data_IF_792570426016
#
_entry.id   IF_792570426016
#
_cell.length_a   1.000
_cell.length_b   1.000
_cell.length_c   1.000
_cell.angle_alpha   90.00
_cell.angle_beta   90.00
_cell.angle_gamma   90.00
#
_symmetry.space_group_name_H-M   'P 1'
#
loop_
_entity.id
_entity.type
_entity.pdbx_description
1 polymer ?
#
# COMPACT_ATOMS: atom_id res chain seq x y z
N UNK A 1 13.54 7.47 -27.70
CA UNK A 1 13.06 7.29 -28.73
C UNK A 1 13.28 8.30 -29.44
N UNK A 2 13.60 9.34 -28.87
CA UNK A 2 13.68 10.75 -29.70
C UNK A 2 14.89 9.97 -31.03
N UNK A 3 15.68 9.63 -30.50
CA UNK A 3 17.04 9.33 -31.77
C UNK A 3 16.20 8.40 -33.26
N UNK A 4 15.29 7.62 -32.42
CA UNK A 4 14.50 6.58 -33.74
C UNK A 4 13.97 7.65 -34.51
N UNK A 5 13.02 8.53 -34.29
CA UNK A 5 12.68 9.70 -35.08
C UNK A 5 13.38 10.26 -35.71
N UNK A 6 14.34 10.29 -35.56
CA UNK A 6 14.90 11.15 -36.41
C UNK A 6 15.81 10.33 -37.25
N UNK A 7 15.22 8.66 -37.43
CA UNK A 7 15.97 7.76 -38.39
C UNK A 7 17.51 7.05 -37.99
N UNK A 8 18.12 7.92 -36.42
CA UNK A 8 19.34 6.94 -36.13
C UNK A 8 18.92 6.02 -35.08
N UNK A 9 19.57 4.88 -36.00
CA UNK A 9 19.54 3.35 -35.00
C UNK A 9 20.78 3.05 -34.39
N UNK A 10 20.78 3.10 -33.07
CA UNK A 10 22.09 2.99 -32.39
C UNK A 10 21.95 2.05 -31.34
N UNK A 11 22.92 0.74 -31.01
CA UNK A 11 23.06 -0.48 -30.08
C UNK A 11 23.36 0.45 -28.74
N UNK A 12 22.29 -0.05 -28.06
CA UNK A 12 22.38 0.38 -26.17
C UNK A 12 23.98 0.27 -25.93
N UNK A 13 24.64 -0.73 -26.28
CA UNK A 13 26.03 -0.13 -25.70
C UNK A 13 26.90 0.62 -26.59
N UNK A 14 26.77 1.14 -27.39
CA UNK A 14 27.10 2.64 -27.91
C UNK A 14 26.46 3.27 -27.65
N UNK A 15 25.49 3.70 -27.29
CA UNK A 15 24.83 4.82 -26.38
C UNK A 15 25.53 4.99 -25.19
N UNK A 16 25.54 3.96 -24.22
CA UNK A 16 26.13 4.11 -22.81
C UNK A 16 27.75 4.54 -22.84
N UNK A 17 28.44 4.05 -24.08
CA UNK A 17 29.83 4.04 -23.91
C UNK A 17 29.93 5.65 -24.71
N UNK A 18 28.90 6.56 -25.19
CA UNK A 18 29.00 7.93 -26.02
C UNK A 18 28.39 8.50 -24.55
N UNK A 19 27.89 8.53 -23.81
CA UNK A 19 27.39 8.72 -22.62
C UNK A 19 28.36 9.03 -21.54
N UNK A 20 28.99 7.80 -21.22
CA UNK A 20 30.40 8.10 -20.81
C UNK A 20 31.22 8.75 -20.90
N UNK A 21 31.71 8.84 -22.22
CA UNK A 21 32.46 9.83 -23.01
C UNK A 21 32.52 10.87 -22.65
N UNK A 22 31.13 11.48 -22.37
CA UNK A 22 30.89 12.95 -22.61
C UNK A 22 30.34 12.90 -21.31
N UNK A 23 30.41 12.27 -20.32
CA UNK A 23 29.98 12.71 -18.27
C UNK A 23 28.49 12.90 -18.39
N UNK A 24 27.63 12.60 -19.84
CA UNK A 24 26.60 12.38 -19.24
C UNK A 24 26.38 11.34 -18.63
N UNK A 25 25.17 11.39 -17.55
CA UNK A 25 24.72 10.80 -16.53
C UNK A 25 22.88 11.05 -16.58
N UNK A 26 21.96 9.69 -16.76
CA UNK A 26 21.01 9.81 -16.27
C UNK A 26 20.69 9.59 -14.84
N UNK A 27 20.04 10.56 -14.29
CA UNK A 27 19.59 10.87 -13.08
C UNK A 27 18.62 9.64 -12.69
N UNK A 28 19.05 8.50 -12.44
CA UNK A 28 18.32 7.21 -12.20
C UNK A 28 18.07 7.57 -10.68
N UNK A 29 16.55 7.55 -10.22
CA UNK A 29 16.95 7.35 -8.83
C UNK A 29 17.89 6.65 -8.22
N UNK A 30 18.59 6.80 -7.09
CA UNK A 30 19.35 5.85 -6.47
C UNK A 30 18.27 4.83 -5.99
N UNK A 31 18.74 3.77 -5.88
CA UNK A 31 17.87 2.56 -5.30
C UNK A 31 17.80 2.71 -3.87
N UNK A 32 17.03 2.64 -2.84
CA UNK A 32 16.15 3.18 -1.46
C UNK A 32 17.31 1.73 -0.92
N UNK A 33 18.34 2.42 -0.50
CA UNK A 33 19.31 1.41 0.37
C UNK A 33 18.44 0.06 1.50
N UNK A 34 17.50 1.03 1.93
CA UNK A 34 16.62 -0.26 2.80
C UNK A 34 15.89 -1.05 2.18
N UNK A 35 15.58 -0.98 0.82
CA UNK A 35 15.12 -2.21 0.17
C UNK A 35 15.67 -3.68 0.24
N UNK A 36 17.15 -4.00 0.25
CA UNK A 36 17.84 -5.01 0.68
C UNK A 36 17.27 -5.42 1.85
N UNK A 37 17.74 -4.38 3.07
CA UNK A 37 17.66 -5.24 4.32
C UNK A 37 15.90 -5.17 4.73
N UNK A 38 14.92 -4.58 4.04
CA UNK A 38 13.35 -4.98 4.18
C UNK A 38 12.99 -5.86 3.36
N UNK A 39 13.72 -6.71 1.93
CA UNK A 39 13.70 -7.78 1.43
C UNK A 39 14.04 -8.95 2.74
N UNK A 40 15.25 -9.05 3.00
CA UNK A 40 16.13 -9.72 3.89
C UNK A 40 15.31 -10.49 5.07
N UNK A 41 14.85 -8.96 5.88
CA UNK A 41 13.65 -9.18 7.06
C UNK A 41 12.30 -9.91 6.44
N UNK A 42 12.01 -9.44 4.99
CA UNK A 42 10.42 -9.98 4.60
C UNK A 42 10.39 -11.92 4.54
N UNK A 43 11.73 -12.55 4.17
CA UNK A 43 12.21 -13.58 4.21
C UNK A 43 11.57 -14.64 5.34
N UNK A 44 12.03 -14.39 6.56
CA UNK A 44 11.38 -15.03 7.71
C UNK A 44 10.27 -15.16 8.63
N UNK A 45 9.19 -14.16 8.02
CA UNK A 45 7.98 -13.73 8.91
C UNK A 45 6.50 -13.61 8.07
N UNK A 46 6.87 -14.41 6.66
CA UNK A 46 5.60 -14.32 5.78
C UNK A 46 4.87 -15.22 6.37
N UNK A 47 3.47 -14.98 6.91
CA UNK A 47 2.24 -15.67 7.30
C UNK A 47 1.49 -15.82 5.76
N UNK A 48 1.04 -17.18 5.80
CA UNK A 48 0.49 -17.55 4.97
C UNK A 48 -0.42 -16.57 4.36
N UNK A 49 -0.92 -16.63 3.16
CA UNK A 49 -2.08 -15.90 2.67
C UNK A 49 -3.67 -16.73 2.36
N UNK A 50 -4.01 -16.97 4.14
CA UNK A 50 -5.25 -17.49 4.09
C UNK A 50 -6.91 -17.25 3.39
N UNK A 51 -6.79 -15.83 3.47
CA UNK A 51 -7.53 -15.21 2.01
C UNK A 51 -7.24 -15.41 0.57
N UNK A 52 -6.34 -15.81 0.38
CA UNK A 52 -6.02 -16.26 -1.15
C UNK A 52 -6.49 -15.21 -2.89
N UNK A 53 -6.86 -14.31 -1.75
CA UNK A 53 -7.30 -13.18 -2.88
C UNK A 53 -9.02 -13.17 -3.34
N UNK A 54 -9.80 -14.23 -2.70
CA UNK A 54 -11.16 -14.14 -2.65
C UNK A 54 -12.05 -13.57 -1.96
N UNK A 55 -12.17 -11.78 -1.95
CA UNK A 55 -12.37 -11.31 -0.71
C UNK A 55 -14.29 -11.34 -0.56
N UNK A 56 -14.60 -12.14 -2.28
CA UNK A 56 -16.22 -11.97 -2.13
C UNK A 56 -16.75 -13.50 -1.67
N UNK A 57 -16.21 -14.46 -1.66
CA UNK A 57 -16.50 -15.56 -1.93
C UNK A 57 -17.58 -15.81 -0.23
N UNK A 58 -16.46 -15.51 0.65
CA UNK A 58 -17.12 -15.94 2.24
C UNK A 58 -18.18 -14.94 2.52
N UNK A 59 -19.00 -14.15 1.87
CA UNK A 59 -20.23 -13.71 2.11
C UNK A 59 -20.13 -12.38 3.12
N UNK A 60 -21.28 -11.77 3.73
CA UNK A 60 -21.25 -10.51 4.64
C UNK A 60 -20.54 -10.82 5.77
N UNK A 61 -19.83 -9.37 6.32
CA UNK A 61 -18.84 -9.46 7.05
C UNK A 61 -17.89 -10.67 7.92
N UNK A 62 -17.66 -11.39 6.80
CA UNK A 62 -16.50 -12.21 7.33
C UNK A 62 -15.00 -12.07 6.92
N UNK A 63 -15.03 -11.02 5.78
CA UNK A 63 -13.70 -10.81 5.66
C UNK A 63 -13.81 -9.11 5.47
N UNK A 64 -12.85 -8.49 6.52
CA UNK A 64 -13.07 -6.64 6.73
C UNK A 64 -11.45 -6.55 5.85
N UNK A 65 -11.68 -5.06 5.62
CA UNK A 65 -10.91 -4.43 4.56
C UNK A 65 -10.39 -3.34 5.89
N UNK A 66 -8.87 -3.23 6.10
CA UNK A 66 -8.64 -1.97 7.05
C UNK A 66 -7.81 -0.94 5.89
N UNK A 67 -7.53 0.28 6.12
CA UNK A 67 -6.72 1.24 5.40
C UNK A 67 -6.49 2.02 5.77
N UNK A 68 -5.15 2.97 5.58
CA UNK A 68 -5.43 4.12 6.49
C UNK A 68 -4.86 5.21 5.53
N UNK A 69 -5.64 6.13 5.07
CA UNK A 69 -5.87 7.14 4.09
C UNK A 69 -5.08 8.32 4.72
N UNK A 70 -4.18 8.92 3.75
CA UNK A 70 -3.46 10.28 4.21
C UNK A 70 -3.97 11.64 3.46
N UNK A 71 -4.88 12.32 4.10
CA UNK A 71 -5.09 13.40 3.83
C UNK A 71 -4.52 14.85 3.70
N UNK A 72 -4.06 15.30 2.68
CA UNK A 72 -3.43 16.95 3.10
C UNK A 72 -4.39 17.63 3.27
N UNK A 73 -3.87 18.57 4.64
CA UNK A 73 -4.77 19.82 5.13
C UNK A 73 -3.62 20.35 5.49
N UNK A 74 -3.91 22.28 5.04
CA UNK A 74 -3.48 23.04 5.16
C UNK A 74 -2.04 22.55 5.96
N UNK A 75 -1.16 22.35 4.75
CA UNK A 75 0.35 22.30 4.76
C UNK A 75 0.84 21.01 5.82
N UNK A 76 -0.04 20.27 6.61
CA UNK A 76 0.00 18.95 7.54
C UNK A 76 -0.79 17.94 6.98
N UNK A 77 -1.05 16.78 7.39
CA UNK A 77 -1.75 15.66 6.59
C UNK A 77 -2.70 15.01 7.95
N UNK A 78 -4.01 14.49 7.80
CA UNK A 78 -4.42 14.17 8.70
C UNK A 78 -4.51 12.48 8.20
N UNK A 79 -5.31 11.82 8.88
CA UNK A 79 -5.16 9.90 8.54
C UNK A 79 -6.69 10.16 9.00
N UNK A 80 -6.72 9.57 8.03
CA UNK A 80 -8.13 8.82 8.20
C UNK A 80 -8.08 6.67 7.85
N UNK A 81 -8.51 6.11 9.43
CA UNK A 81 -8.51 5.20 9.62
C UNK A 81 -9.88 4.13 9.31
N UNK A 82 -10.06 3.02 8.52
CA UNK A 82 -11.27 3.00 7.29
C UNK A 82 -11.69 1.45 7.48
N UNK A 83 -12.54 0.63 8.22
CA UNK A 83 -12.90 -1.08 7.84
C UNK A 83 -14.22 -0.78 7.36
N UNK A 84 -13.81 -1.43 6.62
CA UNK A 84 -15.12 -2.01 5.63
C UNK A 84 -15.00 -3.29 5.06
N UNK A 85 -16.86 -4.15 4.98
CA UNK A 85 -17.35 -5.42 4.58
C UNK A 85 -16.58 -5.25 3.13
N UNK A 86 -15.66 -6.36 2.76
CA UNK A 86 -15.25 -7.11 1.69
C UNK A 86 -16.04 -7.49 0.52
N UNK A 87 -17.37 -7.86 1.14
CA UNK A 87 -18.31 -8.37 0.28
C UNK A 87 -19.29 -7.44 -0.35
N UNK A 88 -20.06 -6.35 1.27
CA UNK A 88 -20.73 -5.35 0.72
C UNK A 88 -20.67 -4.28 0.32
N UNK A 89 -19.10 -4.34 0.33
CA UNK A 89 -18.43 -2.44 0.03
C UNK A 89 -18.75 -1.78 1.30
N UNK A 90 -19.49 -1.93 2.49
CA UNK A 90 -20.20 -0.92 3.59
C UNK A 90 -18.50 -0.51 4.25
N UNK A 91 -18.80 0.11 4.62
CA UNK A 91 -17.89 1.37 5.38
C UNK A 91 -18.30 1.35 7.08
N UNK A 92 -18.01 0.07 7.67
CA UNK A 92 -18.41 -0.18 8.90
C UNK A 92 -17.97 1.10 9.74
N UNK A 93 -16.70 1.09 9.88
CA UNK A 93 -16.46 2.36 11.28
C UNK A 93 -15.17 3.10 10.54
N UNK A 94 -14.76 4.19 11.14
CA UNK A 94 -14.09 5.16 10.77
C UNK A 94 -13.45 5.43 11.76
N UNK A 95 -12.13 6.74 11.64
CA UNK A 95 -11.58 7.27 12.47
C UNK A 95 -10.72 8.53 11.90
N UNK A 96 -10.62 9.48 11.68
CA UNK A 96 -10.01 10.51 11.58
C UNK A 96 -9.30 11.42 12.92
N UNK A 97 -7.42 11.14 12.35
CA UNK A 97 -7.09 12.07 13.12
C UNK A 97 -5.79 12.73 12.89
N UNK A 98 -5.24 13.70 13.30
CA UNK A 98 -4.62 14.41 13.02
C UNK A 98 -3.06 13.87 13.23
N UNK A 99 -2.91 12.48 14.48
CA UNK A 99 -1.52 12.12 14.51
C UNK A 99 -1.89 10.64 14.22
N UNK A 100 -0.53 10.18 13.44
CA UNK A 100 -0.15 8.69 13.13
C UNK A 100 0.27 8.15 14.04
N UNK A 101 -0.79 7.89 15.16
CA UNK A 101 -0.29 6.57 16.37
C UNK A 101 -1.09 5.55 16.03
N UNK A 102 -0.83 4.50 16.90
CA UNK A 102 -1.32 3.37 16.78
C UNK A 102 -3.11 3.58 17.46
N UNK A 103 -3.08 4.04 18.41
CA UNK A 103 -4.35 4.47 19.25
C UNK A 103 -5.74 4.88 17.94
N UNK A 104 -5.62 5.66 17.26
CA UNK A 104 -6.96 6.10 16.32
C UNK A 104 -7.26 4.95 15.26
N UNK A 105 -6.27 3.41 14.99
CA UNK A 105 -6.67 2.39 14.56
C UNK A 105 -7.07 1.49 15.68
N UNK A 106 -6.76 1.53 17.21
CA UNK A 106 -7.60 0.85 18.03
C UNK A 106 -9.02 1.54 17.98
N UNK A 107 -8.73 2.53 18.10
CA UNK A 107 -10.52 3.41 18.22
C UNK A 107 -11.20 3.08 17.07
N UNK A 108 -11.01 3.22 15.85
CA UNK A 108 -11.59 2.13 14.36
C UNK A 108 -12.39 1.01 14.88
N UNK A 109 -11.26 -0.26 15.50
CA UNK A 109 -11.82 -1.36 16.10
C UNK A 109 -12.34 -1.02 17.29
N UNK A 110 -12.62 -0.47 17.82
CA UNK A 110 -13.43 -0.09 19.32
C UNK A 110 -14.84 -0.06 18.56
N UNK A 111 -14.48 0.99 18.06
CA UNK A 111 -16.33 1.81 17.43
C UNK A 111 -16.73 0.40 16.62
N UNK A 112 -15.82 -0.53 15.48
CA UNK A 112 -16.74 -1.63 15.00
C UNK A 112 -17.28 -2.50 15.97
N UNK A 113 -16.88 -2.79 17.05
CA UNK A 113 -16.85 -3.43 17.83
C UNK A 113 -18.38 -2.92 18.69
N UNK A 114 -18.43 -2.00 18.64
CA UNK A 114 -19.57 -1.45 19.51
C UNK A 114 -20.57 -1.18 18.91
N UNK A 115 -20.58 -0.88 17.34
CA UNK A 115 -21.75 -0.37 16.32
C UNK A 115 -21.92 -2.23 15.56
N UNK A 116 -21.43 -2.97 15.38
CA UNK A 116 -21.32 -4.33 14.52
C UNK A 116 -21.24 -5.42 15.18
N UNK A 117 -20.20 -5.18 16.63
CA UNK A 117 -19.75 -6.67 17.49
C UNK A 117 -21.10 -7.63 17.21
N UNK A 118 -22.29 -7.46 17.18
CA UNK A 118 -23.61 -8.85 17.64
C UNK A 118 -23.57 -8.93 15.93
N UNK A 119 -22.94 -8.65 14.88
CA UNK A 119 -23.09 -9.24 13.44
C UNK A 119 -21.76 -9.98 13.05
N UNK A 120 -20.75 -9.34 13.93
CA UNK A 120 -19.37 -10.60 13.72
C UNK A 120 -19.43 -11.40 14.23
N UNK A 121 -18.63 -12.52 13.77
CA UNK A 121 -18.47 -13.60 14.66
C UNK A 121 -17.05 -13.77 14.77
N UNK A 122 -16.93 -14.97 15.56
CA UNK A 122 -15.36 -15.71 16.07
C UNK A 122 -14.21 -16.08 14.34
N UNK A 123 -15.12 -16.07 13.85
CA UNK A 123 -14.54 -16.45 12.34
C UNK A 123 -13.93 -15.30 11.15
N UNK A 124 -14.94 -14.09 12.03
CA UNK A 124 -14.18 -12.80 10.80
C UNK A 124 -13.14 -12.36 10.88
N UNK A 125 -12.28 -12.58 9.36
CA UNK A 125 -10.80 -11.83 9.30
C UNK A 125 -10.52 -10.37 9.07
N UNK A 126 -9.31 -9.84 9.74
CA UNK A 126 -9.39 -8.23 9.56
C UNK A 126 -7.85 -8.50 9.10
#
# INVERSE_FOLDING_TARGET
>A
MRLLHKGIRMNVKKIRRLMKKYGLFCQIRKANPYRRIAKELRTNAVADNHLKREFRQHGPRKVLLTDITYIPYDGKFCYLSVIKDAYTQEVLSYVLSESLEVDFVLQTINLLILNHGTTLDTETMI
#
